data_IF_515611916854
#
_entry.id   IF_515611916854
#
_cell.length_a   1.000
_cell.length_b   1.000
_cell.length_c   1.000
_cell.angle_alpha   90.00
_cell.angle_beta   90.00
_cell.angle_gamma   90.00
#
_symmetry.space_group_name_H-M   'P 1'
#
loop_
_entity.id
_entity.type
_entity.pdbx_description
1 polymer ?
#
# COMPACT_ATOMS: atom_id res chain seq x y z
N UNK A 1 -14.29 32.95 3.31
CA UNK A 1 -13.77 32.14 2.11
C UNK A 1 -12.73 30.65 3.04
N UNK A 2 -14.02 29.98 2.86
CA UNK A 2 -13.99 28.68 3.08
C UNK A 2 -13.35 27.74 2.02
N UNK A 3 -11.73 27.43 2.08
CA UNK A 3 -11.15 26.00 1.70
C UNK A 3 -11.80 25.43 0.58
N UNK A 4 -11.55 25.97 -0.70
CA UNK A 4 -12.01 25.02 -2.00
C UNK A 4 -11.32 23.94 -1.94
N UNK A 5 -9.94 23.61 -1.44
CA UNK A 5 -8.81 23.06 -1.56
C UNK A 5 -9.38 22.28 -0.50
N UNK A 6 -9.78 21.56 0.34
CA UNK A 6 -9.90 20.40 1.08
C UNK A 6 -11.30 19.46 0.56
N UNK A 7 -11.62 19.72 -1.33
CA UNK A 7 -12.73 18.52 -1.31
C UNK A 7 -12.07 17.76 -2.37
N UNK A 8 -10.61 17.78 -2.96
CA UNK A 8 -9.80 16.95 -3.76
C UNK A 8 -9.44 15.45 -3.42
N UNK A 9 -8.73 15.78 -1.80
CA UNK A 9 -8.13 14.69 -1.27
C UNK A 9 -8.75 13.56 -0.98
N UNK A 10 -8.51 12.15 -1.84
CA UNK A 10 -9.09 11.24 -1.62
C UNK A 10 -8.27 10.60 -0.59
N UNK A 11 -8.50 9.38 0.41
CA UNK A 11 -8.28 8.24 1.11
C UNK A 11 -7.61 7.20 0.77
N UNK A 12 -6.40 6.91 1.18
CA UNK A 12 -6.09 5.76 0.68
C UNK A 12 -5.56 4.92 1.73
N UNK A 13 -5.62 3.57 1.97
CA UNK A 13 -5.21 3.09 3.06
C UNK A 13 -4.26 2.21 2.43
N UNK A 14 -2.87 2.13 2.79
CA UNK A 14 -1.64 1.39 2.93
C UNK A 14 -1.64 0.32 3.58
N UNK A 15 -1.98 -0.61 3.58
CA UNK A 15 -1.23 -2.07 4.40
C UNK A 15 0.49 -2.56 4.38
N UNK A 16 0.86 -1.94 5.40
CA UNK A 16 2.33 -2.25 5.36
C UNK A 16 2.45 -3.83 5.82
N UNK A 17 2.65 -4.71 4.65
CA UNK A 17 2.76 -5.96 5.51
C UNK A 17 4.36 -6.17 5.94
N UNK A 18 4.58 -6.48 6.87
CA UNK A 18 5.84 -6.68 7.77
C UNK A 18 6.06 -8.30 7.24
N UNK A 19 5.64 -9.37 7.56
CA UNK A 19 5.29 -10.70 7.30
C UNK A 19 4.24 -11.29 6.23
N UNK A 20 4.05 -12.33 5.23
CA UNK A 20 3.62 -12.87 4.65
C UNK A 20 2.95 -13.80 5.55
N UNK A 21 3.99 -14.43 5.64
CA UNK A 21 3.11 -16.00 6.41
C UNK A 21 2.76 -15.72 7.85
N UNK A 22 3.62 -15.10 8.88
CA UNK A 22 2.61 -14.77 10.06
C UNK A 22 1.56 -13.85 10.08
N UNK A 23 0.91 -12.94 8.50
CA UNK A 23 0.11 -12.33 8.56
C UNK A 23 0.44 -11.10 9.26
N UNK A 24 1.37 -10.31 9.27
CA UNK A 24 1.36 -9.26 9.85
C UNK A 24 1.54 -8.21 9.42
N UNK A 25 0.60 -7.37 9.49
CA UNK A 25 -0.10 -6.10 8.88
C UNK A 25 -0.10 -5.27 9.54
N UNK A 26 0.23 -3.90 9.74
CA UNK A 26 -0.56 -2.71 10.08
C UNK A 26 -0.92 -1.38 8.99
N UNK A 27 -2.08 -1.22 8.88
CA UNK A 27 -2.92 0.17 8.30
C UNK A 27 -2.01 1.29 8.54
N UNK A 28 -1.57 2.45 7.35
CA UNK A 28 -1.16 3.28 7.31
C UNK A 28 -2.39 4.08 6.49
N UNK A 29 -3.41 5.26 7.42
CA UNK A 29 -4.59 6.01 6.32
C UNK A 29 -3.43 7.45 5.81
N UNK A 30 -3.56 7.65 4.81
CA UNK A 30 -2.68 8.84 4.10
C UNK A 30 -3.92 9.59 3.12
N UNK A 31 -4.08 11.31 3.18
CA UNK A 31 -4.56 11.36 2.18
C UNK A 31 -4.19 12.04 0.88
N UNK A 32 -4.49 12.16 0.03
CA UNK A 32 -3.79 11.94 -1.30
C UNK A 32 -4.89 13.02 -2.61
N UNK A 33 -3.93 14.10 -3.52
CA UNK A 33 -5.02 14.12 -4.51
C UNK A 33 -4.13 13.62 -6.14
N UNK A 34 -5.34 12.35 -5.95
CA UNK A 34 -5.24 11.51 -6.87
C UNK A 34 -4.60 11.73 -8.80
N UNK A 35 -4.67 13.51 -9.07
CA UNK A 35 -4.16 14.19 -10.09
C UNK A 35 -3.17 14.36 -10.26
N UNK A 36 -2.19 14.62 -8.91
CA UNK A 36 -1.30 15.69 -8.78
C UNK A 36 -0.36 14.68 -8.39
N UNK A 37 -0.46 13.94 -7.01
CA UNK A 37 0.17 12.91 -6.76
C UNK A 37 1.16 12.11 -7.04
N UNK A 38 2.30 11.72 -7.10
CA UNK A 38 2.77 10.87 -8.25
C UNK A 38 2.94 9.32 -6.83
N UNK A 39 3.24 8.39 -7.58
CA UNK A 39 3.78 6.82 -6.77
C UNK A 39 4.71 6.94 -5.96
N UNK A 40 5.84 8.22 -6.48
CA UNK A 40 7.16 8.52 -5.22
C UNK A 40 6.45 8.82 -3.94
N UNK A 41 5.41 9.85 -4.75
CA UNK A 41 5.00 10.91 -3.37
C UNK A 41 4.22 9.75 -2.43
N UNK A 42 3.63 9.19 -2.59
CA UNK A 42 2.92 7.95 -2.09
C UNK A 42 3.96 7.23 -1.68
N UNK A 43 4.85 6.75 -1.86
CA UNK A 43 6.31 6.04 -1.21
C UNK A 43 6.68 6.11 -0.57
N UNK A 44 7.15 7.79 -0.70
CA UNK A 44 8.06 9.06 0.25
C UNK A 44 7.36 8.97 1.68
N UNK A 45 6.06 9.41 1.37
CA UNK A 45 5.05 9.51 2.28
C UNK A 45 5.03 7.69 3.56
N UNK A 46 4.58 7.26 3.19
CA UNK A 46 4.62 5.90 4.02
C UNK A 46 5.82 5.90 4.74
N UNK A 47 6.85 5.36 3.89
CA UNK A 47 8.02 5.55 4.00
C UNK A 47 8.56 6.29 5.31
N UNK A 48 8.17 7.74 5.53
CA UNK A 48 8.09 8.53 6.60
C UNK A 48 7.30 7.98 7.83
N UNK A 49 6.05 7.65 7.43
CA UNK A 49 4.92 7.16 8.25
C UNK A 49 5.69 6.59 9.14
N UNK A 50 6.66 5.13 8.86
CA UNK A 50 7.19 3.79 8.64
C UNK A 50 8.15 4.49 10.13
N UNK A 51 8.71 5.36 9.33
CA UNK A 51 10.29 5.91 11.11
C UNK A 51 9.50 6.94 11.71
N UNK A 52 8.51 7.81 11.88
CA UNK A 52 7.86 8.32 13.12
C UNK A 52 7.34 8.16 13.76
N UNK A 53 6.55 7.15 13.04
CA UNK A 53 4.70 6.86 14.24
C UNK A 53 5.38 5.68 15.25
N UNK A 54 5.67 5.86 16.30
CA UNK A 54 5.66 4.65 17.20
C UNK A 54 4.77 3.06 17.03
N UNK A 55 3.77 3.56 16.71
CA UNK A 55 3.27 1.86 16.05
C UNK A 55 3.69 1.07 14.91
N UNK A 56 4.65 1.88 14.41
CA UNK A 56 5.50 1.10 13.24
C UNK A 56 6.84 1.04 14.00
N UNK A 57 7.10 0.70 14.79
CA UNK A 57 8.40 0.57 15.36
C UNK A 57 8.77 -1.23 15.24
N UNK A 58 7.88 -2.16 15.25
CA UNK A 58 8.03 -3.18 14.86
C UNK A 58 8.30 -3.69 13.25
N UNK A 59 7.89 -2.46 12.44
CA UNK A 59 7.89 -2.03 11.16
C UNK A 59 8.98 -2.16 10.39
N UNK A 60 10.01 -1.36 11.09
CA UNK A 60 11.29 -0.51 10.49
C UNK A 60 12.39 -1.38 10.67
N UNK A 61 12.37 -2.62 10.63
CA UNK A 61 13.08 -3.85 10.23
C UNK A 61 12.93 -4.46 9.27
N UNK A 62 11.88 -4.26 8.21
CA UNK A 62 11.84 -4.52 6.92
C UNK A 62 12.22 -3.34 6.03
N UNK A 63 12.67 -4.17 5.00
CA UNK A 63 12.85 -2.74 3.75
C UNK A 63 12.05 -3.77 2.63
N UNK A 64 11.14 -2.34 2.86
CA UNK A 64 10.11 -2.19 1.72
C UNK A 64 10.42 -1.40 0.29
N UNK A 65 10.08 -1.43 -0.82
CA UNK A 65 10.42 -1.87 -1.68
C UNK A 65 9.16 -1.61 -3.29
N UNK A 66 7.97 -2.53 -2.61
CA UNK A 66 7.04 -2.95 -3.50
C UNK A 66 5.66 -2.12 -3.03
N UNK A 67 4.79 -1.24 -3.95
CA UNK A 67 3.76 -1.34 -3.75
C UNK A 67 2.78 -1.79 -4.77
N UNK A 68 1.76 -2.19 -4.28
CA UNK A 68 0.34 -3.15 -4.96
C UNK A 68 -0.55 -2.78 -4.40
N UNK A 69 -1.67 -2.56 -5.73
CA UNK A 69 -2.92 -1.95 -5.05
C UNK A 69 -3.74 -3.83 -4.61
N UNK A 70 -4.34 -3.83 -3.69
CA UNK A 70 -5.04 -4.58 -2.96
C UNK A 70 -5.86 -5.08 -3.30
N UNK A 71 -6.95 -3.69 -3.34
CA UNK A 71 -8.43 -3.99 -3.79
C UNK A 71 -8.56 -2.66 -4.23
N UNK A 72 -9.69 -2.47 -5.20
CA UNK A 72 -10.50 -1.07 -5.40
C UNK A 72 -11.42 -0.88 -4.54
N UNK A 73 -12.20 0.44 -4.39
CA UNK A 73 -13.30 0.43 -3.97
C UNK A 73 -14.23 -0.33 -4.31
N UNK A 74 -15.45 -1.05 -3.83
CA UNK A 74 -16.46 -1.99 -4.33
C UNK A 74 -15.62 -3.28 -5.41
N UNK A 75 -14.53 -3.16 -5.61
CA UNK A 75 -13.97 -4.60 -5.92
C UNK A 75 -14.32 -5.92 -5.50
N UNK A 76 -14.19 -6.95 -5.77
CA UNK A 76 -14.19 -8.54 -5.24
C UNK A 76 -12.33 -8.61 -3.88
N UNK A 77 -13.13 -8.70 -3.19
CA UNK A 77 -12.37 -9.12 -1.71
C UNK A 77 -11.86 -10.55 -1.91
N UNK A 78 -10.20 -10.16 -2.16
CA UNK A 78 -9.85 -11.93 -2.84
C UNK A 78 -9.84 -12.58 -1.18
N UNK A 79 -9.71 -13.60 -1.19
CA UNK A 79 -9.87 -14.90 -0.26
C UNK A 79 -8.94 -15.09 0.49
N UNK A 80 -7.69 -14.43 0.11
CA UNK A 80 -6.42 -14.10 1.04
C UNK A 80 -6.13 -12.93 1.65
N UNK A 81 -6.16 -12.69 2.53
CA UNK A 81 -6.65 -11.54 3.68
C UNK A 81 -4.86 -11.01 4.07
N UNK A 82 -3.85 -11.73 3.99
CA UNK A 82 -2.84 -10.89 3.33
C UNK A 82 -2.22 -10.37 2.35
N UNK A 83 -2.43 -10.59 1.02
CA UNK A 83 -1.85 -10.41 -0.40
C UNK A 83 -2.97 -11.06 -1.53
N UNK A 84 -3.46 -10.41 -2.00
CA UNK A 84 -3.70 -10.44 -3.43
C UNK A 84 -2.95 -11.18 -4.18
N UNK A 85 -2.79 -12.60 -4.69
CA UNK A 85 -1.61 -12.93 -5.42
C UNK A 85 -1.82 -12.90 -6.96
N UNK A 86 -2.52 -12.09 -7.39
CA UNK A 86 -2.50 -11.98 -8.40
C UNK A 86 -1.81 -11.25 -9.47
N UNK A 87 -1.65 -11.66 -10.63
CA UNK A 87 -0.08 -10.78 -11.17
C UNK A 87 0.06 -9.12 -11.40
N UNK A 88 -1.29 -8.55 -11.03
CA UNK A 88 -1.54 -7.55 -11.62
C UNK A 88 -1.41 -6.56 -10.51
N UNK A 89 -1.33 -4.90 -10.95
CA UNK A 89 -1.73 -3.10 -9.57
C UNK A 89 -0.36 -3.28 -9.02
N UNK A 90 0.54 -3.82 -9.73
CA UNK A 90 2.20 -3.19 -9.34
C UNK A 90 2.06 -1.69 -9.56
N UNK A 91 2.65 -0.95 -8.90
CA UNK A 91 3.13 0.49 -9.30
C UNK A 91 4.44 0.75 -9.20
N UNK A 92 5.02 0.65 -10.16
CA UNK A 92 6.01 0.23 -10.54
C UNK A 92 6.82 1.58 -11.37
N UNK A 93 6.52 2.16 -12.24
CA UNK A 93 6.40 3.64 -12.77
C UNK A 93 5.92 4.58 -11.52
N UNK A 94 7.28 4.96 -11.25
CA UNK A 94 7.11 6.46 -9.62
C UNK A 94 6.80 7.39 -10.50
N UNK A 95 6.98 7.97 -11.51
CA UNK A 95 6.79 9.09 -12.37
C UNK A 95 5.15 9.17 -12.82
N UNK A 96 4.16 8.55 -12.72
CA UNK A 96 2.72 8.53 -12.74
C UNK A 96 2.61 9.20 -11.57
N UNK A 97 0.85 9.90 -11.78
CA UNK A 97 0.24 10.17 -10.73
C UNK A 97 -0.81 8.81 -10.26
N UNK A 98 -1.02 9.03 -8.92
CA UNK A 98 -1.91 8.06 -8.66
C UNK A 98 -3.14 7.61 -9.43
N UNK A 99 -3.75 8.15 -9.91
CA UNK A 99 -5.19 8.37 -10.76
C UNK A 99 -4.52 7.54 -12.10
N UNK A 100 -3.38 7.91 -12.65
CA UNK A 100 -2.62 7.15 -13.82
C UNK A 100 -1.99 5.92 -13.47
N UNK A 101 -1.65 5.88 -12.43
CA UNK A 101 -1.18 4.44 -11.99
C UNK A 101 -2.74 3.58 -11.51
N UNK A 102 -3.64 4.15 -11.57
CA UNK A 102 -5.11 3.00 -11.40
C UNK A 102 -5.46 3.27 -9.87
N UNK A 103 -5.08 4.30 -8.98
CA UNK A 103 -5.41 4.07 -7.65
C UNK A 103 -6.95 5.40 -8.24
N UNK A 104 -7.91 4.55 -7.11
CA UNK A 104 -9.06 5.20 -6.97
C UNK A 104 -9.56 5.73 -5.66
N UNK A 105 -10.28 6.94 -5.21
CA UNK A 105 -10.63 6.91 -4.45
C UNK A 105 -10.96 5.45 -2.85
N UNK A 106 -10.44 5.78 -1.77
CA UNK A 106 -10.45 4.92 -0.23
C UNK A 106 -9.55 3.42 -0.99
N UNK A 107 -9.19 3.38 -2.30
CA UNK A 107 -7.97 2.55 -2.69
C UNK A 107 -7.28 1.71 -1.41
N UNK A 108 -7.33 0.64 -1.25
CA UNK A 108 -5.94 -0.41 -0.66
C UNK A 108 -5.15 -0.84 -1.14
N UNK A 109 -3.91 -0.23 -0.75
CA UNK A 109 -2.49 -0.65 -1.21
C UNK A 109 -2.02 -1.41 -0.42
N UNK A 110 -1.14 -2.72 -1.26
CA UNK A 110 -0.19 -3.25 -0.07
C UNK A 110 1.70 -2.52 -0.37
N UNK A 111 2.21 -2.55 0.96
CA UNK A 111 3.71 -1.80 1.13
C UNK A 111 4.59 -3.08 1.66
N UNK A 112 5.10 -3.37 0.71
CA UNK A 112 6.14 -4.99 1.31
C UNK A 112 7.61 -4.76 0.70
N UNK A 113 7.64 -6.11 0.93
CA UNK A 113 9.49 -6.84 0.16
C UNK A 113 9.39 -7.66 -0.69
N UNK A 114 9.65 -7.09 -2.45
CA UNK A 114 9.41 -8.28 -3.13
C UNK A 114 9.95 -10.05 -2.79
N UNK A 115 10.77 -9.84 -2.21
CA UNK A 115 11.68 -11.24 -2.39
C UNK A 115 11.02 -11.51 -1.57
N UNK A 116 10.12 -11.17 -0.23
CA UNK A 116 9.27 -11.77 0.72
C UNK A 116 8.03 -12.62 0.06
N UNK A 117 8.13 -11.41 -0.94
CA UNK A 117 6.29 -11.86 -1.46
C UNK A 117 6.55 -13.05 -2.85
N UNK A 118 7.86 -12.75 -3.38
CA UNK A 118 8.11 -13.83 -4.20
C UNK A 118 8.44 -15.12 -3.71
N UNK A 119 8.99 -15.65 -2.55
CA UNK A 119 9.04 -16.43 -1.83
C UNK A 119 7.62 -17.35 -1.28
N UNK A 120 6.59 -16.25 -0.96
CA UNK A 120 5.32 -16.54 0.14
C UNK A 120 4.27 -16.81 -1.70
N UNK A 121 4.76 -16.43 -2.51
CA UNK A 121 4.09 -16.87 -3.53
C UNK A 121 4.37 -17.76 -4.50
N UNK A 122 5.56 -18.83 -4.30
CA UNK A 122 5.98 -20.04 -4.41
C UNK A 122 5.48 -21.22 -3.49
N UNK A 123 5.63 -20.84 -1.92
CA UNK A 123 5.22 -21.90 -1.37
C UNK A 123 4.43 -21.33 -0.14
N UNK A 124 3.14 -21.00 -0.50
CA UNK A 124 1.93 -19.96 0.75
C UNK A 124 1.87 -21.16 1.77
N UNK A 125 2.58 -20.94 2.87
CA UNK A 125 2.85 -21.22 4.30
C UNK A 125 2.03 -19.94 5.21
N UNK A 126 0.99 -20.12 5.93
CA UNK A 126 0.58 -19.66 6.96
C UNK A 126 1.24 -20.31 8.65
N UNK A 127 1.86 -19.48 9.42
CA UNK A 127 2.55 -19.42 10.48
C UNK A 127 1.30 -18.63 11.23
N UNK A 128 1.11 -19.70 12.70
CA UNK A 128 0.54 -18.99 13.79
C UNK A 128 1.52 -18.73 14.72
#
# INVERSE_FOLDING_TARGET
MTNEYEETLSIITVRVVRNFEYRTVKNCILKFDLKHDTVADLKRRIEKEIQTQPGFLPYRTVKYDTLKIYSHAFGNKSQNLVINMDRDGFLDNLDLTLEQAGLKPESEVSFFNIDAYNKFVVDPQIKW
#
